data_IF_541218805397
#
_entry.id   IF_541218805397
#
_cell.length_a   1.000
_cell.length_b   1.000
_cell.length_c   1.000
_cell.angle_alpha   90.00
_cell.angle_beta   90.00
_cell.angle_gamma   90.00
#
_symmetry.space_group_name_H-M   'P 1'
#
loop_
_entity.id
_entity.type
_entity.pdbx_description
1 polymer ?
#
# COMPACT_ATOMS: atom_id res chain seq x y z
N UNK A 1 2.06 12.22 -14.02
CA UNK A 1 0.99 11.21 -14.39
C UNK A 1 0.11 11.17 -13.65
N UNK A 2 -0.96 10.70 -14.44
CA UNK A 2 -2.65 11.24 -14.03
C UNK A 2 -2.41 9.47 -12.91
N UNK A 3 -2.24 10.28 -11.60
CA UNK A 3 -2.80 9.15 -10.51
C UNK A 3 -3.58 8.10 -10.41
N UNK A 4 -2.76 6.94 -11.37
CA UNK A 4 -4.06 5.59 -11.35
C UNK A 4 -4.91 5.54 -9.57
N UNK A 5 -6.14 4.71 -10.27
CA UNK A 5 -7.03 4.41 -8.66
C UNK A 5 -5.57 3.73 -7.60
N UNK A 6 -5.65 4.24 -6.48
CA UNK A 6 -4.75 3.87 -5.23
C UNK A 6 -5.63 3.20 -4.48
N UNK A 7 -5.53 1.62 -4.28
CA UNK A 7 -6.02 1.05 -2.94
C UNK A 7 -5.62 1.78 -1.44
N UNK A 8 -6.61 1.84 -0.96
CA UNK A 8 -6.53 2.39 0.54
C UNK A 8 -5.92 0.98 1.64
N UNK A 9 -4.86 1.42 2.54
CA UNK A 9 -4.09 0.35 3.36
C UNK A 9 -4.77 0.57 4.92
N UNK A 10 -4.67 -0.63 5.55
CA UNK A 10 -5.44 -0.61 6.83
C UNK A 10 -4.15 -0.78 7.27
N UNK A 11 -3.40 0.49 8.15
CA UNK A 11 -2.77 0.71 9.49
C UNK A 11 -3.16 0.05 10.17
N UNK A 12 -2.43 -0.61 10.30
CA UNK A 12 -2.19 -1.07 12.03
C UNK A 12 -0.75 -0.87 13.05
N UNK A 13 -1.24 -0.82 14.30
CA UNK A 13 0.01 -0.59 15.08
C UNK A 13 1.80 -0.86 14.68
N UNK A 14 1.82 -1.89 13.92
CA UNK A 14 3.06 -2.23 13.52
C UNK A 14 3.60 -1.04 12.33
N UNK A 15 2.50 -0.59 11.95
CA UNK A 15 2.70 0.29 10.99
C UNK A 15 2.72 1.65 10.98
N UNK A 16 1.95 2.61 12.69
CA UNK A 16 2.52 3.13 13.41
C UNK A 16 3.79 3.25 14.14
N UNK A 17 4.18 2.16 14.77
CA UNK A 17 5.12 1.83 15.33
C UNK A 17 6.49 2.28 14.62
N UNK A 18 6.70 1.83 13.11
CA UNK A 18 7.49 1.68 12.05
C UNK A 18 7.78 3.80 11.45
N UNK A 19 6.43 3.96 11.51
CA UNK A 19 5.96 5.83 11.27
C UNK A 19 6.85 6.33 12.26
N UNK A 20 6.37 6.14 13.44
CA UNK A 20 7.00 6.61 14.89
C UNK A 20 8.84 6.26 14.84
N UNK A 21 9.06 4.99 14.65
CA UNK A 21 10.31 5.26 15.00
C UNK A 21 11.19 6.14 13.79
N UNK A 22 10.83 6.15 12.31
CA UNK A 22 11.03 7.27 11.36
C UNK A 22 11.07 8.27 11.73
N UNK A 23 10.37 8.64 12.72
CA UNK A 23 10.02 10.56 12.83
C UNK A 23 9.26 11.20 12.29
N UNK A 24 8.44 10.08 11.69
CA UNK A 24 7.60 10.45 10.62
C UNK A 24 6.02 10.67 11.11
N UNK A 25 5.79 9.91 12.14
CA UNK A 25 4.04 9.87 12.29
C UNK A 25 3.58 10.89 12.28
N UNK A 26 4.11 12.01 12.67
CA UNK A 26 3.09 13.02 13.14
C UNK A 26 2.58 13.72 11.66
N UNK A 27 3.59 13.85 10.69
CA UNK A 27 2.97 14.32 9.69
C UNK A 27 2.14 13.44 8.44
N UNK A 28 2.30 11.96 9.20
CA UNK A 28 1.38 11.15 8.58
C UNK A 28 -0.22 11.01 8.90
N UNK A 29 -0.13 11.24 10.18
CA UNK A 29 -1.51 11.62 11.26
C UNK A 29 -2.13 11.83 11.00
N UNK A 30 -2.67 13.47 10.16
CA UNK A 30 -3.98 13.59 9.60
C UNK A 30 -4.34 13.16 8.45
N UNK A 31 -3.68 11.91 7.85
CA UNK A 31 -3.99 11.05 6.75
C UNK A 31 -5.14 10.01 7.74
N UNK A 32 -4.57 9.65 8.39
CA UNK A 32 -4.86 8.44 9.21
C UNK A 32 -6.56 8.36 9.81
N UNK A 33 -7.60 7.53 9.08
CA UNK A 33 -8.63 7.89 9.65
C UNK A 33 -8.78 6.48 10.54
N UNK A 34 -9.28 6.64 11.69
CA UNK A 34 -10.15 5.38 12.69
C UNK A 34 -11.06 4.28 12.40
N UNK A 35 -10.47 3.61 12.19
CA UNK A 35 -12.21 2.31 12.01
C UNK A 35 -11.39 1.16 13.30
N UNK A 36 -12.79 1.17 14.06
CA UNK A 36 -12.94 0.67 15.38
C UNK A 36 -13.39 -0.73 15.31
N UNK A 37 -13.61 -1.39 13.77
CA UNK A 37 -14.03 -2.44 13.80
C UNK A 37 -14.60 -2.62 12.18
N UNK A 38 -14.92 -3.90 11.89
CA UNK A 38 -15.38 -4.32 10.73
C UNK A 38 -16.78 -4.50 10.96
N UNK A 39 -17.49 -4.10 9.88
CA UNK A 39 -18.99 -3.66 9.60
C UNK A 39 -19.38 -5.14 8.21
N UNK A 40 -19.81 -5.75 9.13
CA UNK A 40 -20.20 -7.28 8.34
C UNK A 40 -21.29 -6.48 7.30
N UNK A 41 -22.11 -6.51 6.04
CA UNK A 41 -22.96 -6.97 5.36
C UNK A 41 -23.17 -7.79 5.06
N UNK A 42 -24.36 -8.57 5.90
CA UNK A 42 -24.74 -9.96 5.37
C UNK A 42 -25.26 -10.13 4.64
N UNK A 43 -25.89 -11.40 3.91
CA UNK A 43 -26.58 -11.59 2.60
C UNK A 43 -28.30 -10.98 3.00
N UNK A 44 -28.58 -11.29 4.40
CA UNK A 44 -29.82 -11.39 4.37
C UNK A 44 -30.04 -9.63 5.09
N UNK A 45 -29.51 -8.61 4.95
CA UNK A 45 -29.05 -7.38 4.82
C UNK A 45 -28.67 -6.64 6.10
N UNK A 46 -28.81 -7.52 6.71
CA UNK A 46 -28.17 -6.92 8.59
C UNK A 46 -27.18 -6.72 8.57
N UNK A 47 -26.74 -5.95 9.50
CA UNK A 47 -25.33 -5.12 10.16
C UNK A 47 -24.76 -5.65 11.00
N UNK A 48 -23.21 -6.44 10.86
CA UNK A 48 -23.15 -6.02 12.41
C UNK A 48 -21.30 -5.91 12.02
N UNK A 49 -21.21 -4.80 13.80
CA UNK A 49 -19.85 -4.13 13.89
C UNK A 49 -19.07 -5.48 15.01
N UNK A 50 -18.52 -6.42 14.37
CA UNK A 50 -17.47 -7.09 15.17
C UNK A 50 -16.06 -5.25 15.57
N UNK A 51 -15.90 -5.52 16.96
CA UNK A 51 -14.93 -4.33 16.81
C UNK A 51 -13.58 -5.52 17.15
N UNK A 52 -12.42 -4.15 16.93
CA UNK A 52 -11.02 -4.86 17.12
C UNK A 52 -10.39 -5.21 18.23
N UNK A 53 -11.04 -4.53 19.15
CA UNK A 53 -10.67 -4.66 20.87
C UNK A 53 -11.83 -4.30 21.71
N UNK A 54 -11.67 -4.24 22.67
CA UNK A 54 -12.22 -3.77 24.28
C UNK A 54 -11.97 -2.29 24.28
N UNK A 55 -10.99 -1.60 24.34
CA UNK A 55 -10.35 -0.45 24.52
C UNK A 55 -10.47 0.53 23.17
N UNK A 56 -10.80 1.87 23.02
CA UNK A 56 -11.77 2.46 22.16
C UNK A 56 -10.02 3.02 21.19
N UNK A 57 -8.68 3.10 21.72
CA UNK A 57 -7.39 2.49 21.04
C UNK A 57 -7.12 1.51 20.46
N UNK A 58 -7.49 0.43 20.65
CA UNK A 58 -7.81 -0.70 19.74
C UNK A 58 -8.35 -1.15 18.51
N UNK A 59 -7.46 0.00 17.51
CA UNK A 59 -8.21 0.48 16.31
C UNK A 59 -7.24 0.20 15.15
N UNK A 60 -7.29 0.04 14.24
CA UNK A 60 -6.91 -0.34 12.80
C UNK A 60 -6.83 1.56 11.84
N UNK A 61 -6.40 2.34 11.32
CA UNK A 61 -6.58 3.50 10.27
C UNK A 61 -6.81 2.56 8.72
N UNK A 62 -7.55 3.34 8.06
CA UNK A 62 -7.40 3.48 6.75
C UNK A 62 -6.71 5.09 6.60
N UNK A 63 -5.50 4.70 5.31
CA UNK A 63 -4.86 5.54 4.57
C UNK A 63 -4.65 5.29 2.86
N UNK A 64 -5.02 6.64 2.78
CA UNK A 64 -4.58 6.15 1.22
C UNK A 64 -3.43 5.81 1.10
N UNK A 65 -2.96 4.71 0.19
CA UNK A 65 -1.49 4.41 -0.64
C UNK A 65 -0.88 5.65 -0.96
N UNK A 66 -1.45 6.32 -1.87
CA UNK A 66 -1.05 7.62 -2.71
C UNK A 66 -0.61 8.60 -1.45
N UNK A 67 -1.39 9.06 -0.83
CA UNK A 67 -1.00 10.34 -0.05
C UNK A 67 0.05 9.69 0.78
N UNK A 68 0.33 8.42 1.03
CA UNK A 68 1.05 7.70 2.14
C UNK A 68 2.74 7.87 1.26
N UNK A 69 2.55 7.37 0.31
CA UNK A 69 4.10 7.32 -0.45
C UNK A 69 4.32 9.13 -0.64
N UNK A 70 3.33 9.76 -1.18
CA UNK A 70 4.06 11.32 -1.33
C UNK A 70 4.21 11.86 -0.33
N UNK A 71 4.29 11.78 1.10
CA UNK A 71 5.07 11.95 2.33
C UNK A 71 6.15 11.26 2.52
N UNK A 72 6.00 9.92 2.72
CA UNK A 72 7.49 9.42 2.32
C UNK A 72 8.35 10.00 1.91
N UNK A 73 8.29 10.16 -0.08
CA UNK A 73 9.08 10.60 -0.44
C UNK A 73 9.28 11.82 -0.12
N UNK A 74 8.55 12.86 0.31
CA UNK A 74 8.53 14.23 0.09
C UNK A 74 10.27 13.99 1.70
N UNK A 75 9.70 13.48 2.58
CA UNK A 75 10.13 13.39 3.64
C UNK A 75 11.74 13.17 3.18
N UNK A 76 11.64 12.08 2.40
CA UNK A 76 13.17 11.40 2.07
C UNK A 76 13.92 12.23 1.54
N UNK A 77 13.67 12.77 0.53
CA UNK A 77 14.36 13.61 0.02
C UNK A 77 14.38 15.23 0.82
N UNK A 78 13.38 16.04 1.32
CA UNK A 78 13.38 17.07 2.32
C UNK A 78 14.28 16.77 3.25
N UNK A 79 14.02 15.92 4.29
CA UNK A 79 14.79 15.89 5.68
C UNK A 79 15.56 14.54 5.84
N UNK A 80 16.06 13.76 4.91
CA UNK A 80 16.78 12.92 4.94
C UNK A 80 17.93 12.86 4.17
N UNK A 81 17.89 13.77 2.97
CA UNK A 81 18.91 13.86 1.80
C UNK A 81 18.66 13.06 0.74
N UNK A 82 18.08 12.15 0.40
CA UNK A 82 17.97 10.99 -0.32
C UNK A 82 17.55 11.50 -1.85
N UNK A 83 18.46 11.12 -2.92
CA UNK A 83 18.12 11.59 -4.27
C UNK A 83 17.55 10.60 -4.79
N UNK A 84 16.41 10.97 -4.90
CA UNK A 84 15.07 9.97 -5.49
C UNK A 84 15.24 10.58 -7.21
N UNK A 85 15.43 9.80 -7.99
CA UNK A 85 15.56 9.53 -9.34
C UNK A 85 14.18 8.73 -9.78
N UNK A 86 13.45 10.00 -10.11
CA UNK A 86 11.66 9.35 -11.11
C UNK A 86 11.91 9.04 -12.71
N UNK A 87 11.25 7.91 -13.20
CA UNK A 87 11.70 7.95 -14.37
C UNK A 87 12.73 7.16 -14.61
N UNK A 88 13.68 6.13 -13.51
CA UNK A 88 14.32 5.38 -13.79
C UNK A 88 13.67 3.66 -13.45
N UNK A 89 14.49 3.07 -14.58
CA UNK A 89 13.78 1.26 -13.98
C UNK A 89 15.25 0.57 -13.86
N UNK A 90 15.51 -0.57 -13.30
CA UNK A 90 16.19 -1.72 -13.16
C UNK A 90 16.03 -2.14 -14.26
N UNK A 91 16.90 -2.12 -15.37
CA UNK A 91 16.69 -3.48 -16.79
C UNK A 91 17.05 -5.21 -16.73
N UNK A 92 18.45 -4.87 -15.58
CA UNK A 92 18.75 -6.10 -15.62
C UNK A 92 20.01 -5.97 -14.17
N UNK A 93 20.54 -6.65 -13.86
CA UNK A 93 21.37 -7.21 -12.71
C UNK A 93 21.99 -8.27 -13.08
N UNK A 94 23.45 -8.15 -13.26
CA UNK A 94 24.93 -8.94 -13.23
C UNK A 94 24.98 -9.11 -11.96
N UNK A 95 25.42 -10.60 -11.52
CA UNK A 95 25.08 -11.12 -10.42
C UNK A 95 26.94 -11.42 -9.59
N UNK A 96 27.81 -11.58 -11.13
CA UNK A 96 29.13 -11.71 -11.60
C UNK A 96 30.00 -10.52 -11.04
N UNK A 97 29.41 -9.57 -11.88
CA UNK A 97 29.69 -8.18 -12.11
C UNK A 97 29.69 -7.21 -10.59
N UNK A 98 28.38 -7.29 -10.12
CA UNK A 98 27.29 -6.72 -8.93
C UNK A 98 27.20 -5.41 -9.58
N UNK A 99 26.52 -5.53 -11.07
CA UNK A 99 26.77 -4.28 -11.57
C UNK A 99 24.47 -3.93 -12.08
N UNK A 100 24.07 -2.55 -12.01
CA UNK A 100 22.80 -2.95 -12.38
C UNK A 100 23.17 -2.32 -13.84
N UNK A 101 21.89 -2.55 -14.97
CA UNK A 101 21.79 -2.07 -15.83
C UNK A 101 20.37 -1.37 -15.49
N UNK A 102 20.49 -0.10 -15.56
CA UNK A 102 19.58 1.03 -15.84
C UNK A 102 18.85 1.73 -17.17
N UNK A 103 18.01 1.88 -16.78
CA UNK A 103 16.93 2.92 -17.97
C UNK A 103 16.51 4.20 -17.23
N UNK A 104 17.17 5.40 -18.01
CA UNK A 104 16.82 6.66 -17.62
C UNK A 104 15.97 6.97 -19.05
N UNK A 105 15.09 8.46 -18.68
CA UNK A 105 14.30 9.02 -19.70
C UNK A 105 15.25 9.48 -21.27
N UNK A 106 16.91 9.69 -21.01
CA UNK A 106 17.86 10.11 -21.75
C UNK A 106 18.27 8.83 -22.08
N UNK A 107 18.61 7.96 -21.64
CA UNK A 107 19.67 6.83 -21.92
C UNK A 107 19.62 5.64 -21.43
N UNK A 108 20.20 4.69 -21.45
CA UNK A 108 20.60 3.08 -20.80
C UNK A 108 22.03 3.81 -20.24
N UNK A 109 22.30 2.77 -18.70
CA UNK A 109 23.33 3.27 -18.35
C UNK A 109 23.98 2.01 -17.46
N UNK A 110 25.31 1.96 -16.92
CA UNK A 110 25.47 0.60 -15.96
C UNK A 110 25.78 1.86 -14.53
N UNK A 111 25.54 0.94 -13.45
CA UNK A 111 25.06 1.85 -12.22
C UNK A 111 26.19 0.58 -11.17
N UNK A 112 27.30 1.28 -10.98
CA UNK A 112 28.10 0.33 -9.90
C UNK A 112 27.48 1.00 -8.11
N UNK A 113 26.96 -0.13 -7.56
CA UNK A 113 27.09 0.33 -6.08
C UNK A 113 27.63 -0.47 -4.90
N UNK A 114 27.97 0.28 -3.96
CA UNK A 114 28.63 -0.31 -2.67
C UNK A 114 27.49 -1.63 -2.00
N UNK A 115 26.19 -1.04 -2.15
CA UNK A 115 25.09 -2.15 -1.40
C UNK A 115 24.38 -1.57 -2.20
N UNK A 116 22.80 -2.90 -2.32
CA UNK A 116 21.60 -2.41 -3.15
C UNK A 116 20.44 -2.92 -1.79
N UNK A 117 19.96 -2.59 -1.30
CA UNK A 117 18.31 -2.81 -0.78
C UNK A 117 17.31 -2.81 -2.07
N UNK A 118 16.88 -3.82 -2.29
CA UNK A 118 16.01 -4.11 -3.45
C UNK A 118 14.56 -4.19 -2.34
N UNK A 119 13.70 -3.25 -2.83
CA UNK A 119 12.28 -3.25 -2.65
C UNK A 119 10.97 -3.18 -3.76
N UNK A 120 11.34 -3.34 -5.00
CA UNK A 120 10.88 -3.52 -5.78
C UNK A 120 9.32 -4.09 -5.93
N UNK A 121 9.03 -5.07 -5.18
CA UNK A 121 7.84 -5.93 -5.08
C UNK A 121 7.92 -7.05 -6.05
N UNK A 122 6.79 -7.81 -5.78
CA UNK A 122 6.59 -9.32 -6.48
C UNK A 122 7.48 -9.21 -7.81
N UNK A 123 7.26 -8.01 -8.93
CA UNK A 123 8.02 -8.26 -9.82
C UNK A 123 9.10 -8.15 -10.23
N UNK A 124 9.87 -7.80 -8.86
CA UNK A 124 11.69 -7.93 -8.65
C UNK A 124 12.28 -8.34 -9.72
N UNK A 125 12.60 -7.48 -10.77
CA UNK A 125 14.20 -8.09 -11.91
C UNK A 125 15.34 -8.44 -11.00
N UNK A 126 15.76 -7.91 -9.85
CA UNK A 126 16.35 -7.98 -9.20
C UNK A 126 16.73 -9.39 -8.84
N UNK A 127 15.60 -9.60 -8.26
CA UNK A 127 15.33 -10.95 -7.50
C UNK A 127 15.02 -12.29 -8.85
N UNK A 128 14.30 -11.99 -9.80
CA UNK A 128 15.22 -12.70 -10.82
C UNK A 128 16.40 -13.28 -11.66
N UNK A 129 17.13 -12.39 -11.21
CA UNK A 129 18.65 -12.64 -11.62
C UNK A 129 18.83 -13.36 -10.80
N UNK A 130 18.69 -13.63 -9.38
CA UNK A 130 19.45 -15.23 -8.75
C UNK A 130 18.13 -16.40 -8.56
N UNK A 131 17.49 -16.20 -9.36
CA UNK A 131 16.74 -17.63 -9.72
C UNK A 131 17.62 -18.94 -10.07
N UNK A 132 17.40 -19.55 -9.72
CA UNK A 132 18.25 -21.01 -9.85
C UNK A 132 19.69 -20.78 -9.37
N UNK A 133 19.86 -19.58 -8.70
CA UNK A 133 21.40 -19.25 -8.18
C UNK A 133 21.34 -19.76 -6.32
N UNK A 134 22.30 -20.00 -6.14
CA UNK A 134 22.59 -20.58 -4.48
C UNK A 134 23.21 -19.35 -4.03
N UNK A 135 22.46 -19.00 -2.71
CA UNK A 135 21.88 -19.79 -1.69
C UNK A 135 20.41 -19.21 -1.53
N UNK A 136 20.23 -18.59 -2.53
CA UNK A 136 18.58 -17.70 -2.74
C UNK A 136 18.21 -17.95 -4.02
N UNK A 137 16.91 -19.63 -3.74
CA UNK A 137 16.50 -20.04 -4.92
C UNK A 137 14.89 -19.72 -4.83
N UNK A 138 14.14 -18.41 -5.33
CA UNK A 138 12.62 -17.63 -5.06
C UNK A 138 11.84 -18.90 -5.84
N UNK A 139 10.84 -19.51 -5.02
CA UNK A 139 9.91 -20.00 -5.18
C UNK A 139 8.58 -18.87 -5.59
N UNK A 140 7.67 -19.02 -6.98
CA UNK A 140 6.80 -18.13 -6.87
C UNK A 140 5.25 -19.12 -7.66
N UNK A 141 4.49 -18.50 -6.58
CA UNK A 141 2.70 -19.30 -6.79
C UNK A 141 2.16 -18.08 -7.01
N UNK A 142 1.33 -18.30 -8.21
CA UNK A 142 0.37 -17.32 -8.83
C UNK A 142 -0.91 -18.11 -8.25
N UNK A 143 -1.58 -17.38 -7.41
CA UNK A 143 -2.98 -17.66 -7.18
C UNK A 143 -3.86 -17.34 -8.01
N UNK A 144 -4.62 -18.32 -7.96
CA UNK A 144 -6.05 -18.09 -9.22
C UNK A 144 -6.82 -16.71 -8.59
N UNK A 145 -6.61 -15.83 -7.86
CA UNK A 145 -7.33 -15.22 -7.83
C UNK A 145 -6.85 -13.39 -7.94
N UNK A 146 -7.69 -12.73 -8.20
CA UNK A 146 -7.41 -11.22 -8.96
C UNK A 146 -8.25 -10.24 -8.33
N UNK A 147 -8.02 -8.63 -8.23
CA UNK A 147 -8.71 -8.01 -6.92
C UNK A 147 -9.15 -6.89 -8.50
N UNK A 148 -10.50 -5.72 -7.91
CA UNK A 148 -10.67 -5.38 -8.46
C UNK A 148 -11.27 -3.86 -7.97
N UNK A 149 -10.10 -2.88 -8.67
CA UNK A 149 -10.96 -1.85 -7.78
C UNK A 149 -12.11 -0.71 -7.84
N UNK A 150 -12.99 -0.48 -7.25
CA UNK A 150 -14.46 -0.04 -7.27
C UNK A 150 -13.98 1.60 -6.01
N UNK A 151 -15.29 2.14 -6.17
CA UNK A 151 -15.42 3.27 -5.50
C UNK A 151 -17.01 3.53 -5.11
N UNK A 152 -17.41 4.11 -4.09
CA UNK A 152 -18.39 4.52 -3.59
C UNK A 152 -18.43 6.11 -3.35
N UNK A 153 -19.07 6.83 -4.11
CA UNK A 153 -18.51 8.15 -3.51
C UNK A 153 -18.80 8.92 -2.61
N UNK A 154 -18.49 10.04 -2.12
CA UNK A 154 -19.38 10.93 -0.93
C UNK A 154 -21.03 11.26 -1.90
N UNK A 155 -21.87 11.21 -0.71
CA UNK A 155 -22.52 12.15 -0.85
C UNK A 155 -22.91 13.85 -1.63
N UNK A 156 -23.74 14.01 -2.22
CA UNK A 156 -23.62 15.24 -2.72
C UNK A 156 -22.66 16.63 -1.87
N UNK A 157 -23.55 16.75 -0.78
CA UNK A 157 -22.92 17.43 0.62
C UNK A 157 -21.41 17.05 0.90
N UNK A 158 -21.12 16.15 0.34
CA UNK A 158 -19.60 15.58 1.33
C UNK A 158 -19.51 14.47 2.04
N UNK A 159 -20.65 14.47 2.13
CA UNK A 159 -20.76 12.90 4.15
C UNK A 159 -20.79 11.83 3.36
N UNK A 160 -20.36 10.97 4.07
CA UNK A 160 -20.13 9.48 3.93
C UNK A 160 -21.40 8.98 3.90
N UNK A 161 -21.92 8.69 2.65
CA UNK A 161 -22.71 6.75 2.42
C UNK A 161 -22.92 5.67 3.62
N UNK A 162 -21.68 5.03 4.21
CA UNK A 162 -21.50 4.66 5.22
C UNK A 162 -20.67 4.58 6.40
N UNK A 163 -21.04 4.26 7.71
CA UNK A 163 -20.15 4.73 8.99
C UNK A 163 -18.93 5.06 8.32
N UNK A 164 -18.04 5.44 8.60
CA UNK A 164 -16.64 6.45 8.64
C UNK A 164 -15.65 5.36 9.28
N UNK A 165 -16.42 5.00 10.52
CA UNK A 165 -15.35 4.64 11.34
C UNK A 165 -15.38 2.88 11.46
N UNK A 166 -15.51 2.35 10.23
CA UNK A 166 -15.60 1.26 9.79
C UNK A 166 -14.77 0.51 8.69
N UNK A 167 -14.42 -0.74 8.99
CA UNK A 167 -14.16 -1.65 7.67
C UNK A 167 -15.18 -2.00 7.38
N UNK A 168 -15.37 -1.60 6.57
CA UNK A 168 -16.82 -2.32 5.50
C UNK A 168 -16.46 -3.90 4.96
N UNK A 169 -16.95 -5.10 5.41
CA UNK A 169 -17.09 -6.24 4.42
C UNK A 169 -17.88 -6.85 3.82
N UNK A 170 -18.23 -7.37 3.10
CA UNK A 170 -19.67 -8.22 2.26
C UNK A 170 -18.58 -9.65 1.89
N UNK A 171 -18.93 -10.52 2.97
CA UNK A 171 -18.12 -11.39 2.51
C UNK A 171 -19.70 -12.71 1.79
N UNK A 172 -19.57 -12.71 0.46
CA UNK A 172 -19.90 -13.42 -0.72
C UNK A 172 -19.51 -14.69 -1.27
N UNK A 173 -19.15 -15.37 0.24
CA UNK A 173 -18.57 -17.24 -0.05
C UNK A 173 -17.33 -16.92 -1.29
N UNK A 174 -16.89 -17.45 -2.11
CA UNK A 174 -15.93 -17.45 -3.18
C UNK A 174 -15.75 -15.70 -3.10
N UNK A 175 -16.47 -14.91 -3.21
CA UNK A 175 -15.53 -13.39 -3.29
C UNK A 175 -16.05 -12.47 -2.03
N UNK A 176 -15.35 -11.59 -1.89
CA UNK A 176 -15.65 -10.60 -0.53
C UNK A 176 -15.25 -9.10 -1.53
N UNK A 177 -16.34 -8.18 -0.76
CA UNK A 177 -15.99 -6.53 -0.88
C UNK A 177 -15.66 -6.27 0.12
N UNK A 178 -14.54 -5.49 -0.25
CA UNK A 178 -14.03 -4.79 1.40
C UNK A 178 -14.42 -3.13 0.77
N UNK A 179 -14.13 -2.11 2.14
CA UNK A 179 -14.53 -0.59 1.94
C UNK A 179 -13.99 -0.01 2.79
N UNK A 180 -12.84 0.61 2.28
CA UNK A 180 -12.24 1.67 3.50
C UNK A 180 -12.30 2.98 3.24
N UNK A 181 -12.55 3.85 4.23
CA UNK A 181 -13.12 5.57 4.36
C UNK A 181 -11.67 6.30 3.65
N UNK A 182 -12.11 7.36 2.83
CA UNK A 182 -11.09 8.36 2.32
C UNK A 182 -11.50 9.95 2.63
N UNK A 183 -10.71 10.47 3.43
CA UNK A 183 -10.75 12.04 3.92
C UNK A 183 -11.86 12.99 3.23
N UNK A 184 -11.94 12.72 1.76
CA UNK A 184 -12.94 13.20 0.94
C UNK A 184 -14.21 12.60 0.83
N UNK A 185 -14.78 11.87 2.20
CA UNK A 185 -15.91 11.51 2.24
C UNK A 185 -16.35 10.38 1.47
N UNK A 186 -15.88 9.63 0.20
CA UNK A 186 -15.91 8.28 -0.31
C UNK A 186 -15.43 7.28 0.49
N UNK A 187 -15.57 6.00 -0.26
CA UNK A 187 -14.99 4.75 0.36
C UNK A 187 -13.77 4.51 -1.32
N UNK A 188 -12.82 3.99 -0.56
CA UNK A 188 -12.21 2.66 -1.87
C UNK A 188 -12.63 1.35 -1.30
N UNK A 189 -12.96 0.57 -2.40
CA UNK A 189 -13.51 -0.79 -2.38
C UNK A 189 -12.87 -1.51 -3.41
N UNK A 190 -12.37 -2.59 -2.70
CA UNK A 190 -11.59 -3.89 -3.19
C UNK A 190 -12.37 -4.77 -3.42
N UNK A 191 -12.54 -5.49 -4.48
CA UNK A 191 -13.24 -7.00 -4.73
C UNK A 191 -12.56 -8.01 -4.61
N UNK A 192 -11.91 -8.99 -4.09
CA UNK A 192 -11.23 -9.89 -4.20
C UNK A 192 -12.03 -11.24 -4.89
#
# INVERSE_FOLDING_TARGET
>A
QAAGRSINLAMSSRGINALKYAGIFDQVKPLLIPMTGRMLHLKNGAKELQPYGQKKDEVIYSVSRFNLNQILIQTAEQEYNVDIKFEHSVLSYDTESAKLQMRSPIKDFFLDAQGILVADGAGSIIRKAFANKEPIMPTEEILPHSYKELTIPANNDGSFQLEKNALHVWPRGQFMLIALPNPTGDFTLTLF
#
